data_IF_879642090736
#
_entry.id   IF_879642090736
#
_cell.length_a   1.000
_cell.length_b   1.000
_cell.length_c   1.000
_cell.angle_alpha   90.00
_cell.angle_beta   90.00
_cell.angle_gamma   90.00
#
_symmetry.space_group_name_H-M   'P 1'
#
loop_
_entity.id
_entity.type
_entity.pdbx_description
1 polymer ?
#
# COMPACT_ATOMS: atom_id res chain seq x y z
N UNK A 1 -22.58 6.01 -13.95
CA UNK A 1 -22.10 6.43 -13.23
C UNK A 1 -20.72 6.33 -12.60
N UNK A 2 -19.35 7.45 -12.06
CA UNK A 2 -18.40 7.38 -11.92
C UNK A 2 -18.29 7.85 -10.45
N UNK A 3 -17.44 6.76 -9.16
CA UNK A 3 -17.31 7.64 -8.06
C UNK A 3 -15.51 7.05 -8.38
N UNK A 4 -15.38 8.37 -7.37
CA UNK A 4 -13.24 8.60 -7.22
C UNK A 4 -13.36 9.36 -6.07
N UNK A 5 -12.42 8.59 -4.70
CA UNK A 5 -12.03 8.75 -3.72
C UNK A 5 -10.27 8.77 -3.76
N UNK A 6 -10.02 9.06 -2.86
CA UNK A 6 -8.64 9.09 -2.37
C UNK A 6 -8.71 8.45 -0.73
N UNK A 7 -7.87 7.09 -0.40
CA UNK A 7 -7.58 7.16 0.57
C UNK A 7 -6.30 7.07 1.12
N UNK A 8 -6.11 8.19 2.05
CA UNK A 8 -4.48 8.01 2.57
C UNK A 8 -4.45 7.01 4.06
N UNK A 9 -3.59 6.30 3.79
CA UNK A 9 -2.62 5.98 5.09
C UNK A 9 -1.73 6.01 5.92
N UNK A 10 -1.76 6.87 6.40
CA UNK A 10 -0.54 8.11 6.88
C UNK A 10 0.04 8.07 8.08
N UNK A 11 1.15 8.18 8.52
CA UNK A 11 1.53 8.36 9.64
C UNK A 11 2.38 9.74 9.81
N UNK A 12 2.54 11.14 10.79
CA UNK A 12 3.07 11.88 11.22
C UNK A 12 4.81 11.46 11.54
N UNK A 13 5.51 12.67 11.11
CA UNK A 13 6.67 11.62 11.87
C UNK A 13 6.86 13.28 11.99
N UNK A 14 8.45 13.49 13.17
CA UNK A 14 9.17 14.27 13.48
C UNK A 14 10.15 13.70 14.26
N UNK A 15 11.77 14.19 13.65
CA UNK A 15 12.85 13.31 13.60
C UNK A 15 14.21 14.79 12.96
N UNK A 16 14.48 14.36 13.65
CA UNK A 16 15.89 14.40 13.03
C UNK A 16 16.67 14.13 11.89
N UNK A 17 16.64 15.25 10.63
CA UNK A 17 16.56 14.76 9.16
C UNK A 17 17.66 13.74 8.88
N UNK A 18 18.68 13.16 9.41
CA UNK A 18 19.85 12.19 8.99
C UNK A 18 18.61 10.56 9.73
N UNK A 19 17.80 10.75 10.84
CA UNK A 19 17.04 9.26 11.15
C UNK A 19 16.36 8.56 9.99
N UNK A 20 16.30 7.58 9.82
CA UNK A 20 15.12 7.01 9.03
C UNK A 20 13.92 6.72 9.90
N UNK A 21 13.03 7.25 8.76
CA UNK A 21 11.30 7.23 9.98
C UNK A 21 10.69 5.88 9.34
N UNK A 22 10.37 5.22 10.44
CA UNK A 22 9.88 3.81 9.98
C UNK A 22 8.44 4.30 8.93
N UNK A 23 8.02 4.35 8.03
CA UNK A 23 6.84 4.91 7.35
C UNK A 23 6.34 3.40 6.46
N UNK A 24 5.12 3.69 6.80
CA UNK A 24 4.31 2.68 5.55
C UNK A 24 5.30 2.81 4.65
N UNK A 25 5.66 1.67 3.94
CA UNK A 25 5.78 1.52 2.50
C UNK A 25 5.58 0.31 1.74
N UNK A 26 5.06 -0.01 0.17
CA UNK A 26 4.45 -0.41 -0.39
C UNK A 26 5.62 -1.12 -0.97
N UNK A 27 6.72 -1.00 -0.75
CA UNK A 27 8.37 -1.84 -0.66
C UNK A 27 8.49 -2.56 0.08
N UNK A 28 7.83 -2.62 1.63
CA UNK A 28 7.95 -3.08 3.03
C UNK A 28 7.27 -4.28 3.27
N UNK A 29 5.88 -4.47 2.53
CA UNK A 29 4.76 -5.17 2.87
C UNK A 29 4.54 -5.62 1.59
N UNK A 30 4.33 -7.31 1.34
CA UNK A 30 4.39 -8.19 0.27
C UNK A 30 2.94 -7.50 0.01
N UNK A 31 2.66 -7.11 -1.47
CA UNK A 31 1.43 -7.03 -2.18
C UNK A 31 0.45 -8.05 -2.07
N UNK A 32 0.76 -9.26 -1.91
CA UNK A 32 0.19 -10.66 -1.30
C UNK A 32 -0.83 -10.71 -0.21
N UNK A 33 -0.74 -9.97 0.61
CA UNK A 33 -0.61 -9.10 1.89
C UNK A 33 -2.02 -8.43 2.07
N UNK A 34 -1.85 -7.42 1.15
CA UNK A 34 -2.83 -6.71 0.59
C UNK A 34 -4.23 -7.18 -0.09
N UNK A 35 -3.50 -8.04 -0.78
CA UNK A 35 -4.84 -9.03 -1.79
C UNK A 35 -5.64 -9.81 -1.07
N UNK A 36 -4.94 -10.81 0.51
CA UNK A 36 -5.34 -11.18 0.81
C UNK A 36 -6.41 -10.50 1.76
N UNK A 37 -6.18 -9.28 2.66
CA UNK A 37 -6.89 -8.32 3.26
C UNK A 37 -8.17 -7.95 2.54
N UNK A 38 -7.57 -7.50 1.52
CA UNK A 38 -9.18 -7.11 0.09
C UNK A 38 -9.83 -8.14 0.02
N UNK A 39 -9.24 -9.86 0.07
CA UNK A 39 -10.32 -10.48 -0.44
C UNK A 39 -11.27 -10.97 0.85
N UNK A 40 -10.34 -10.72 2.91
CA UNK A 40 -11.05 -10.82 3.50
C UNK A 40 -12.42 -9.81 4.05
N UNK A 41 -12.27 -8.46 3.43
CA UNK A 41 -13.55 -7.58 2.82
C UNK A 41 -14.60 -8.04 2.02
N UNK A 42 -14.29 -9.14 1.23
CA UNK A 42 -14.68 -9.46 0.36
C UNK A 42 -15.12 -8.74 -0.99
N UNK A 43 -13.63 -8.24 -1.18
CA UNK A 43 -13.33 -7.41 -2.62
C UNK A 43 -11.87 -8.37 -3.23
N UNK A 44 -12.87 -9.09 -3.73
CA UNK A 44 -11.53 -9.61 -4.74
C UNK A 44 -11.00 -8.85 -5.97
N UNK A 45 -9.59 -9.03 -6.43
CA UNK A 45 -9.19 -8.00 -7.76
C UNK A 45 -8.72 -9.57 -8.50
N UNK A 46 -8.71 -8.99 -9.84
CA UNK A 46 -8.30 -10.24 -10.52
C UNK A 46 -6.93 -10.35 -11.15
N UNK A 47 -5.91 -10.72 -10.54
CA UNK A 47 -4.34 -10.95 -11.22
C UNK A 47 -3.83 -10.79 -12.67
N UNK A 48 -5.07 -11.16 -13.69
CA UNK A 48 -4.86 -11.40 -14.76
C UNK A 48 -4.70 -9.66 -15.30
N UNK A 49 -5.38 -8.67 -14.73
CA UNK A 49 -5.73 -7.24 -14.69
C UNK A 49 -5.10 -6.13 -14.06
N UNK A 50 -4.09 -6.89 -12.87
CA UNK A 50 -3.17 -6.40 -12.24
C UNK A 50 -1.67 -5.77 -12.28
N UNK A 51 -1.05 -4.82 -12.31
CA UNK A 51 0.38 -4.66 -12.70
C UNK A 51 0.63 -3.81 -11.43
N UNK A 52 2.12 -4.21 -11.80
CA UNK A 52 3.13 -2.79 -10.93
C UNK A 52 4.28 -1.84 -11.67
N UNK A 53 4.03 -1.24 -11.17
CA UNK A 53 5.38 0.18 -12.01
C UNK A 53 6.47 -0.32 -11.12
N UNK A 54 7.92 -0.66 -11.73
CA UNK A 54 8.80 -0.30 -11.32
C UNK A 54 9.95 0.74 -11.61
N UNK A 55 10.80 0.40 -10.82
CA UNK A 55 12.18 1.43 -11.42
C UNK A 55 13.36 0.23 -11.06
N UNK A 56 13.96 0.11 -11.80
CA UNK A 56 15.57 0.13 -11.59
C UNK A 56 16.60 0.28 -12.35
N UNK A 57 18.01 0.39 -11.86
CA UNK A 57 18.89 0.74 -12.23
C UNK A 57 19.98 -0.09 -13.05
N UNK A 58 20.31 0.64 -14.22
CA UNK A 58 21.09 -0.62 -15.11
C UNK A 58 22.76 0.00 -15.25
N UNK A 59 23.19 -0.40 -14.68
CA UNK A 59 25.18 -0.08 -15.11
C UNK A 59 25.26 -0.52 -15.91
N UNK A 60 25.64 0.66 -16.71
CA UNK A 60 26.10 0.28 -18.18
C UNK A 60 27.71 0.32 -18.18
N UNK A 61 28.02 1.38 -17.23
CA UNK A 61 29.30 1.47 -17.74
C UNK A 61 29.90 1.66 -15.78
N UNK A 62 31.54 1.95 -15.55
CA UNK A 62 32.12 2.78 -14.51
C UNK A 62 31.37 3.48 -14.18
N UNK A 63 30.57 4.96 -14.83
CA UNK A 63 30.47 6.08 -14.84
C UNK A 63 28.75 6.51 -15.49
N UNK A 64 27.99 5.11 -15.79
CA UNK A 64 26.96 5.73 -16.34
C UNK A 64 25.57 4.63 -15.62
N UNK A 65 25.12 5.29 -15.03
CA UNK A 65 23.81 4.98 -13.90
C UNK A 65 22.70 4.93 -15.21
N UNK A 66 21.85 4.30 -15.52
CA UNK A 66 20.60 4.58 -16.52
C UNK A 66 19.59 3.73 -15.85
N UNK A 67 18.62 4.87 -15.21
CA UNK A 67 17.54 4.54 -14.72
C UNK A 67 16.00 4.25 -15.32
N UNK A 68 15.82 2.91 -15.10
CA UNK A 68 14.75 2.96 -16.23
C UNK A 68 13.38 2.40 -15.14
N UNK A 69 12.36 2.71 -15.97
CA UNK A 69 10.68 2.16 -15.65
C UNK A 69 10.01 1.35 -16.54
N UNK A 70 9.18 0.45 -15.62
CA UNK A 70 8.45 -0.31 -16.78
C UNK A 70 7.15 -0.73 -15.83
N UNK A 71 6.38 -1.14 -16.63
CA UNK A 71 5.28 -1.71 -16.24
C UNK A 71 5.07 -3.36 -16.45
N UNK A 72 5.16 -4.38 -15.49
CA UNK A 72 4.61 -5.50 -15.78
C UNK A 72 4.29 -6.04 -14.74
N UNK A 73 3.40 -7.08 -15.01
CA UNK A 73 2.83 -8.32 -14.00
C UNK A 73 2.86 -8.27 -12.62
N UNK A 74 2.53 -8.77 -11.84
CA UNK A 74 2.49 -8.49 -10.02
C UNK A 74 3.27 -9.76 -10.02
N UNK A 75 2.90 -11.16 -10.68
CA UNK A 75 4.08 -12.02 -10.33
C UNK A 75 5.47 -12.17 -10.65
N UNK A 76 5.68 -10.96 -11.74
CA UNK A 76 7.10 -10.72 -12.13
C UNK A 76 7.98 -10.80 -11.10
N UNK A 77 9.17 -10.99 -11.25
CA UNK A 77 10.46 -11.18 -9.94
C UNK A 77 11.54 -10.67 -10.52
N UNK A 78 12.03 -10.15 -9.98
CA UNK A 78 13.63 -9.09 -10.32
C UNK A 78 14.60 -9.45 -9.81
N UNK A 79 16.09 -10.19 -10.46
CA UNK A 79 16.87 -10.18 -9.47
C UNK A 79 18.14 -8.89 -9.24
N UNK A 80 17.50 -7.99 -9.77
CA UNK A 80 18.27 -6.47 -9.68
C UNK A 80 17.60 -5.66 -8.42
N UNK A 81 18.41 -4.58 -7.91
CA UNK A 81 17.84 -3.83 -7.06
C UNK A 81 16.51 -2.69 -8.11
N UNK A 82 15.21 -3.48 -7.44
CA UNK A 82 14.37 -2.96 -8.16
C UNK A 82 13.13 -2.00 -7.33
N UNK A 83 12.63 -1.25 -7.20
CA UNK A 83 11.94 -0.67 -6.44
C UNK A 83 10.20 -0.13 -6.91
N UNK A 84 9.38 -1.12 -6.53
CA UNK A 84 8.35 -0.75 -6.92
C UNK A 84 7.76 0.66 -6.20
N UNK A 85 6.95 1.31 -7.45
CA UNK A 85 6.50 2.87 -7.61
C UNK A 85 4.81 2.62 -7.17
N UNK A 86 4.57 1.68 -7.81
CA UNK A 86 3.19 2.09 -7.63
C UNK A 86 2.29 0.55 -8.02
N UNK A 87 1.36 0.07 -7.50
CA UNK A 87 0.41 -0.91 -7.62
C UNK A 87 -1.11 -0.33 -8.58
N UNK A 88 -1.34 -1.22 -9.06
CA UNK A 88 -2.62 -0.96 -10.09
C UNK A 88 -3.45 -2.13 -10.10
N UNK A 89 -4.52 -2.21 -9.55
CA UNK A 89 -5.18 -3.39 -9.34
C UNK A 89 -7.02 -3.51 -9.72
N UNK A 90 -7.10 -4.31 -10.86
CA UNK A 90 -8.52 -4.26 -11.01
C UNK A 90 -9.10 -5.82 -10.93
N UNK A 91 -10.47 -5.59 -10.64
CA UNK A 91 -11.78 -6.60 -10.57
C UNK A 91 -12.30 -7.29 -11.79
N UNK A 92 -11.63 -6.09 -12.71
CA UNK A 92 -12.11 -6.54 -13.96
C UNK A 92 -13.67 -5.87 -14.41
N UNK A 93 -14.39 -5.47 -13.50
CA UNK A 93 -15.36 -5.58 -13.39
C UNK A 93 -16.18 -3.90 -12.80
N UNK A 94 -15.10 -2.93 -13.33
CA UNK A 94 -15.18 -1.34 -12.89
C UNK A 94 -14.43 -1.20 -11.73
N UNK A 95 -13.96 -1.42 -11.30
CA UNK A 95 -13.22 -1.15 -9.23
C UNK A 95 -11.63 -1.29 -10.26
N UNK A 96 -11.09 -0.06 -9.79
CA UNK A 96 -10.00 0.12 -10.14
C UNK A 96 -8.90 0.64 -9.17
N UNK A 97 -8.01 0.61 -8.70
CA UNK A 97 -7.02 1.00 -7.38
C UNK A 97 -5.85 1.24 -7.98
N UNK A 98 -5.56 2.50 -7.58
CA UNK A 98 -3.84 2.62 -7.94
C UNK A 98 -3.10 3.01 -6.49
N UNK A 99 -2.42 2.12 -5.83
CA UNK A 99 -1.88 2.33 -4.32
C UNK A 99 -0.28 2.75 -4.55
N UNK A 100 0.41 3.63 -4.07
CA UNK A 100 1.45 4.54 -3.86
C UNK A 100 2.19 4.83 -2.86
N UNK A 101 3.24 4.41 -2.58
CA UNK A 101 4.52 5.79 -1.30
C UNK A 101 4.00 7.16 -1.49
N UNK A 102 3.28 7.91 -0.60
CA UNK A 102 3.48 8.99 -0.20
C UNK A 102 4.68 9.58 0.68
N UNK A 103 5.00 10.85 0.47
CA UNK A 103 5.83 11.43 1.24
C UNK A 103 5.50 13.06 1.01
N UNK A 104 5.29 13.56 2.21
CA UNK A 104 5.01 15.24 2.12
C UNK A 104 6.11 15.45 2.96
N UNK A 105 7.11 15.96 2.72
CA UNK A 105 8.16 16.69 3.56
C UNK A 105 7.64 18.69 3.73
N UNK A 106 7.53 18.68 5.00
CA UNK A 106 8.07 20.28 5.16
C UNK A 106 8.90 20.46 5.68
N UNK A 107 10.05 20.42 4.76
CA UNK A 107 11.59 20.68 5.47
C UNK A 107 11.11 22.85 5.79
N UNK A 108 11.09 22.81 6.99
CA UNK A 108 11.29 23.98 7.41
C UNK A 108 12.90 24.68 6.62
N UNK A 109 12.85 25.60 5.25
CA UNK A 109 13.78 25.90 4.22
C UNK A 109 14.69 26.93 5.34
N UNK A 110 14.91 26.69 6.57
CA UNK A 110 16.18 27.56 7.61
C UNK A 110 16.80 27.13 7.88
N UNK A 111 17.39 25.77 7.42
CA UNK A 111 18.75 24.79 8.08
C UNK A 111 19.36 24.04 7.17
N UNK A 112 20.01 23.99 6.34
CA UNK A 112 20.75 23.34 5.69
C UNK A 112 21.94 23.41 6.79
N UNK A 113 21.87 22.88 7.84
CA UNK A 113 22.86 22.59 9.13
C UNK A 113 22.95 21.30 10.03
N UNK A 114 23.84 20.93 9.82
CA UNK A 114 24.16 19.59 11.01
C UNK A 114 23.50 19.71 12.17
N UNK A 115 22.13 19.04 12.38
CA UNK A 115 20.86 19.43 13.29
C UNK A 115 19.60 19.91 12.57
N UNK A 116 19.57 20.18 11.73
CA UNK A 116 17.93 20.15 11.92
C UNK A 116 16.85 18.91 11.74
N UNK A 117 15.69 19.45 11.72
CA UNK A 117 14.70 18.30 11.99
C UNK A 117 13.71 17.94 10.60
N UNK A 118 12.76 17.49 10.61
CA UNK A 118 12.22 17.12 9.61
C UNK A 118 10.87 16.90 10.12
N UNK A 119 9.83 17.60 9.73
CA UNK A 119 8.35 17.09 10.18
C UNK A 119 7.44 16.80 9.13
N UNK A 120 7.02 15.80 8.53
CA UNK A 120 6.04 15.47 7.58
C UNK A 120 5.22 14.78 7.48
N UNK A 121 4.20 13.97 6.79
CA UNK A 121 3.21 13.21 6.54
C UNK A 121 4.14 12.06 5.24
N UNK A 122 4.00 10.55 5.64
CA UNK A 122 4.58 9.57 4.81
C UNK A 122 3.23 8.26 5.20
N UNK A 123 3.22 7.29 3.94
CA UNK A 123 2.88 6.33 3.89
C UNK A 123 2.42 6.12 3.17
N UNK A 124 1.19 5.86 2.99
CA UNK A 124 0.36 5.04 1.04
C UNK A 124 -0.83 6.10 1.08
N UNK A 125 -0.56 6.29 -0.05
CA UNK A 125 -1.60 6.73 -0.69
C UNK A 125 -2.73 5.68 -1.97
N UNK A 126 -3.99 5.80 -1.91
CA UNK A 126 -4.69 4.59 -2.86
C UNK A 126 -5.92 5.86 -2.98
N UNK A 127 -5.76 5.40 -4.79
CA UNK A 127 -6.75 6.13 -5.68
C UNK A 127 -7.87 5.29 -5.79
N UNK A 128 -8.93 5.40 -5.59
CA UNK A 128 -10.17 4.46 -6.01
C UNK A 128 -10.69 4.84 -6.89
N UNK A 129 -11.08 4.03 -7.74
CA UNK A 129 -12.34 4.16 -8.77
C UNK A 129 -13.08 3.22 -8.85
N UNK A 130 -14.46 3.30 -9.14
CA UNK A 130 -15.27 2.40 -8.88
C UNK A 130 -16.02 3.20 -10.07
N UNK A 131 -16.30 2.34 -11.55
CA UNK A 131 -17.30 2.71 -12.56
C UNK A 131 -18.41 1.55 -12.42
N UNK A 132 -19.72 1.89 -12.74
CA UNK A 132 -20.89 1.27 -13.15
C UNK A 132 -20.92 1.08 -14.72
N UNK A 133 -20.61 -0.42 -15.09
CA UNK A 133 -20.80 0.08 -16.67
C UNK A 133 -22.36 -0.69 -16.90
N UNK A 134 -22.33 -1.07 -15.86
CA UNK A 134 -24.19 -1.89 -16.04
C UNK A 134 -25.65 -1.23 -15.64
N UNK A 135 -25.34 0.00 -15.07
CA UNK A 135 -25.81 0.79 -13.92
C UNK A 135 -26.60 -0.04 -12.95
N UNK A 136 -26.03 -0.68 -12.52
CA UNK A 136 -26.61 -1.80 -11.38
C UNK A 136 -26.36 -0.63 -9.97
N UNK A 137 -26.97 -1.04 -8.76
CA UNK A 137 -27.08 -0.54 -7.62
C UNK A 137 -25.31 -0.19 -7.38
N UNK A 138 -24.70 0.88 -7.47
CA UNK A 138 -22.54 0.55 -6.44
C UNK A 138 -23.20 0.24 -4.90
N UNK A 139 -22.37 -0.27 -4.72
CA UNK A 139 -22.02 -1.02 -3.59
C UNK A 139 -21.09 0.51 -2.87
N UNK A 140 -21.48 1.45 -2.04
CA UNK A 140 -20.44 2.16 -1.74
C UNK A 140 -19.93 2.10 -0.42
N UNK A 141 -20.12 1.31 0.00
CA UNK A 141 -19.78 0.42 1.05
C UNK A 141 -17.84 -0.57 0.80
N UNK A 142 -17.92 0.00 -0.60
CA UNK A 142 -16.47 -0.67 -1.61
C UNK A 142 -15.34 -0.04 -0.62
N UNK A 143 -15.51 1.61 -0.75
CA UNK A 143 -14.48 2.56 -0.04
C UNK A 143 -13.86 2.26 1.40
N UNK A 144 -14.83 1.82 2.27
CA UNK A 144 -14.98 1.33 3.54
C UNK A 144 -14.35 -0.14 3.51
N UNK A 145 -14.22 -1.17 3.08
CA UNK A 145 -13.54 -2.36 2.84
C UNK A 145 -12.27 -1.78 2.49
N UNK A 146 -11.74 -1.28 1.54
CA UNK A 146 -10.69 -1.10 0.70
C UNK A 146 -9.69 -0.41 1.76
N UNK A 147 -10.46 0.70 2.77
CA UNK A 147 -9.84 1.43 3.67
C UNK A 147 -9.35 0.69 4.55
N UNK A 148 -10.32 -0.32 5.13
CA UNK A 148 -10.16 -1.38 6.55
C UNK A 148 -8.60 -2.22 5.95
N UNK A 149 -8.42 -2.42 4.58
CA UNK A 149 -7.79 -3.97 4.02
C UNK A 149 -6.47 -2.75 3.87
N UNK A 150 -6.27 -1.61 3.63
CA UNK A 150 -5.04 -1.11 3.16
C UNK A 150 -4.65 -0.37 4.70
N UNK A 151 -5.28 -0.24 6.07
CA UNK A 151 -5.06 0.45 6.93
C UNK A 151 -4.35 -1.68 8.11
N UNK A 152 -4.94 -2.10 7.84
CA UNK A 152 -4.70 -3.29 8.27
C UNK A 152 -2.99 -4.15 7.81
N UNK A 153 -2.94 -3.69 6.25
CA UNK A 153 -1.65 -4.49 5.20
C UNK A 153 -0.59 -2.92 6.00
N UNK A 154 -1.04 -2.22 6.16
CA UNK A 154 0.43 -0.95 6.12
C UNK A 154 0.25 0.20 7.10
N UNK A 155 -0.85 -0.14 8.26
CA UNK A 155 -0.66 0.63 9.68
C UNK A 155 -0.10 -0.26 10.43
N UNK A 156 0.93 -0.35 11.42
CA UNK A 156 1.16 -1.31 12.01
C UNK A 156 0.61 -1.27 13.09
N UNK A 157 0.09 -0.50 13.87
CA UNK A 157 -0.99 -0.47 15.01
C UNK A 157 -2.14 -1.53 14.56
N UNK A 158 -2.92 -0.88 13.49
CA UNK A 158 -3.99 -1.89 13.00
C UNK A 158 -3.66 -3.03 12.75
N UNK A 159 -2.68 -3.39 12.31
CA UNK A 159 -1.86 -4.78 12.08
C UNK A 159 -1.73 -5.38 13.45
N UNK A 160 -1.05 -4.86 14.11
CA UNK A 160 -0.87 -5.71 15.28
C UNK A 160 -2.40 -5.54 16.36
N UNK A 161 -2.95 -5.05 16.25
CA UNK A 161 -4.18 -5.06 16.72
C UNK A 161 -5.38 -6.32 16.28
N UNK A 162 -5.26 -6.51 15.17
CA UNK A 162 -5.86 -7.17 14.29
C UNK A 162 -5.35 -8.65 14.51
N UNK A 163 -3.96 -8.74 14.33
CA UNK A 163 -3.40 -10.29 14.79
C UNK A 163 -3.58 -10.69 16.24
N UNK A 164 -4.06 -9.29 17.19
CA UNK A 164 -4.08 -9.90 18.42
C UNK A 164 -5.51 -10.00 18.24
N UNK A 165 -6.53 -9.80 17.91
CA UNK A 165 -7.89 -10.72 17.54
C UNK A 165 -7.84 -11.45 17.37
N UNK A 166 -7.11 -12.14 15.98
CA UNK A 166 -7.27 -13.13 15.27
C UNK A 166 -7.08 -14.67 16.62
N UNK A 167 -5.72 -14.23 17.09
CA UNK A 167 -5.27 -14.78 18.28
C UNK A 167 -6.22 -15.33 19.41
N UNK A 168 -6.76 -14.27 19.51
CA UNK A 168 -7.55 -14.61 20.90
C UNK A 168 -9.13 -15.12 20.31
N UNK A 169 -9.53 -15.31 19.36
CA UNK A 169 -10.74 -15.76 18.64
C UNK A 169 -10.42 -17.33 18.49
N UNK A 170 -8.94 -17.83 18.11
CA UNK A 170 -9.19 -19.21 18.07
C UNK A 170 -8.44 -19.47 19.47
N UNK A 171 -7.75 -18.73 20.45
CA UNK A 171 -7.67 -19.20 21.91
C UNK A 171 -9.35 -19.72 22.36
N UNK A 172 -10.70 -19.00 22.30
CA UNK A 172 -11.71 -19.17 22.48
C UNK A 172 -12.19 -20.55 21.95
N UNK A 173 -11.93 -20.69 20.73
CA UNK A 173 -12.57 -21.88 20.09
C UNK A 173 -11.44 -23.06 20.82
N UNK A 174 -10.79 -23.44 21.48
CA UNK A 174 -9.99 -24.49 21.80
C UNK A 174 -10.40 -25.06 22.86
N UNK A 175 -11.15 -24.49 23.73
CA UNK A 175 -11.07 -25.20 25.03
C UNK A 175 -12.63 -26.04 24.98
N UNK A 176 -13.60 -26.06 24.05
CA UNK A 176 -14.77 -26.79 23.58
C UNK A 176 -14.18 -28.21 23.26
N UNK A 177 -13.21 -28.59 23.39
CA UNK A 177 -13.21 -30.06 24.06
C UNK A 177 -12.05 -30.65 24.75
N UNK A 178 -13.35 -31.13 25.33
CA UNK A 178 -12.90 -31.92 26.83
C UNK A 178 -14.05 -31.94 27.86
N UNK A 179 -15.19 -32.43 27.37
CA UNK A 179 -16.13 -32.92 28.43
C UNK A 179 -17.94 -33.86 27.89
#
# INVERSE_FOLDING_TARGET
>A
MKLTETIQVTTHYHGPALRGHNLPSINKVPIDELLCNLAKEGVTMNRDYCHKEIRYETNSSYHSRFRREAVVPLDTNFPIETTVTAYHLSNGNGLELTIRNYDRRTSDSLRRTIGGSVTGQGGIVCEFELTNPKNEKMDFYLVVKVRAALERTYNPEVSKIADALEKSQYASRGDDKDF
#
